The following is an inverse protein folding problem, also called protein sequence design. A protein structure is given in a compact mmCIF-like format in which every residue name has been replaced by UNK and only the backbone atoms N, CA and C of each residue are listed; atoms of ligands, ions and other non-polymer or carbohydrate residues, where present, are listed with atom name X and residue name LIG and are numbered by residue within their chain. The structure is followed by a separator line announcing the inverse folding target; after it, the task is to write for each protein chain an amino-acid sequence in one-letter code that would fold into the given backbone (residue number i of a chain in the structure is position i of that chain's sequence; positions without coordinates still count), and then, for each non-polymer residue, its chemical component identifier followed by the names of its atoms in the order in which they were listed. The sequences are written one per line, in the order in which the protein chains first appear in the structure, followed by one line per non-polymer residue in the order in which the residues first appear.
data_IF_080875214317
#
_entry.id   IF_080875214317
#
_cell.length_a   1.000
_cell.length_b   1.000
_cell.length_c   1.000
_cell.angle_alpha   90.00
_cell.angle_beta   90.00
_cell.angle_gamma   90.00
#
_symmetry.space_group_name_H-M   'P 1'
#
loop_
_entity.id
_entity.type
_entity.pdbx_description
1 polymer ?
#
# COMPACT_ATOMS: atom_id res chain seq x y z
N UNK A 1 37.81 34.03 18.81
CA UNK A 1 36.86 35.25 18.58
C UNK A 1 35.74 34.59 18.97
N UNK A 2 35.31 34.48 20.27
CA UNK A 2 33.80 33.60 20.45
C UNK A 2 32.93 35.09 20.16
N UNK A 3 31.91 34.78 19.08
CA UNK A 3 30.80 35.32 19.08
C UNK A 3 29.81 35.25 19.85
N UNK A 4 29.77 35.71 21.51
CA UNK A 4 28.38 35.67 21.91
C UNK A 4 26.90 36.45 21.29
N UNK A 5 26.39 35.73 20.96
CA UNK A 5 25.00 36.43 20.42
C UNK A 5 23.83 36.84 21.71
N UNK A 6 23.50 37.38 22.04
CA UNK A 6 22.62 38.23 23.18
C UNK A 6 21.41 38.28 22.85
N UNK A 7 20.47 37.12 23.50
CA UNK A 7 18.95 37.39 23.11
C UNK A 7 18.12 38.23 23.79
N UNK A 8 18.38 39.29 23.39
CA UNK A 8 17.32 40.63 24.14
C UNK A 8 16.10 39.78 24.48
N UNK A 9 15.21 39.35 24.86
CA UNK A 9 13.91 38.68 25.51
C UNK A 9 13.30 39.63 26.35
N UNK A 10 13.44 41.04 26.23
CA UNK A 10 12.46 42.12 26.86
C UNK A 10 11.46 42.94 25.87
N UNK A 11 11.21 42.42 24.48
CA UNK A 11 10.14 43.07 23.98
C UNK A 11 8.91 42.38 24.30
N UNK A 12 8.14 42.74 24.81
CA UNK A 12 6.46 42.51 25.70
C UNK A 12 5.50 42.81 24.18
N UNK A 13 5.93 41.43 23.76
CA UNK A 13 4.78 41.56 22.36
C UNK A 13 3.54 42.11 22.59
N UNK A 14 2.92 42.85 22.22
CA UNK A 14 2.04 43.75 22.02
C UNK A 14 0.71 42.15 21.52
N UNK A 15 -0.45 42.62 22.27
CA UNK A 15 -1.68 41.62 21.66
C UNK A 15 -1.71 41.74 20.41
N UNK A 16 -1.84 42.87 19.49
CA UNK A 16 -2.24 42.75 18.64
C UNK A 16 -1.01 41.99 17.51
N UNK A 17 0.30 41.76 17.72
CA UNK A 17 1.35 41.03 17.29
C UNK A 17 0.85 39.39 17.45
N UNK A 18 0.42 39.06 19.11
CA UNK A 18 0.00 37.71 19.22
C UNK A 18 -1.29 37.84 18.17
N UNK A 19 -2.24 38.14 18.32
CA UNK A 19 -3.59 37.80 17.08
C UNK A 19 -3.31 38.10 15.64
N UNK A 20 -2.38 38.80 15.36
CA UNK A 20 -1.86 38.51 13.49
C UNK A 20 -1.27 37.37 13.71
N UNK A 21 -0.13 37.03 14.24
CA UNK A 21 0.50 35.26 14.46
C UNK A 21 -0.62 34.47 14.27
N UNK A 22 -1.61 34.37 15.37
CA UNK A 22 -2.56 33.34 15.40
C UNK A 22 -3.45 32.84 14.19
N UNK A 23 -3.66 34.41 13.67
CA UNK A 23 -4.28 34.42 12.43
C UNK A 23 -4.15 33.86 11.27
N UNK A 24 -2.36 34.00 11.15
CA UNK A 24 -1.49 33.77 10.26
C UNK A 24 -1.23 32.36 10.38
N UNK A 25 -1.31 32.01 11.59
CA UNK A 25 -0.94 30.18 11.94
C UNK A 25 -2.15 29.24 11.63
N UNK A 26 -3.33 29.60 11.65
CA UNK A 26 -4.61 29.33 11.56
C UNK A 26 -4.90 29.66 9.82
N UNK A 27 -4.19 30.44 9.54
CA UNK A 27 -4.67 30.12 7.57
C UNK A 27 -4.03 29.52 6.88
N UNK A 28 -2.36 29.07 7.26
CA UNK A 28 -1.74 27.84 6.76
C UNK A 28 -2.56 26.58 7.05
N UNK A 29 -1.98 25.76 5.48
CA UNK A 29 -2.71 24.42 5.55
C UNK A 29 -0.86 23.95 6.09
N UNK A 30 -1.83 22.71 6.83
CA UNK A 30 -0.78 22.00 7.62
C UNK A 30 -0.26 21.20 7.10
N UNK A 31 0.96 21.41 7.17
CA UNK A 31 2.17 20.73 6.08
C UNK A 31 2.54 19.41 6.88
N UNK A 32 2.25 18.49 6.76
CA UNK A 32 3.06 16.95 7.03
C UNK A 32 4.48 17.40 7.73
N UNK A 33 4.72 17.70 6.98
CA UNK A 33 6.26 18.69 7.79
C UNK A 33 6.43 19.49 8.75
N UNK A 34 5.54 19.82 8.98
CA UNK A 34 5.12 21.16 10.54
C UNK A 34 5.01 20.07 11.73
N UNK A 35 4.17 18.76 11.57
CA UNK A 35 3.78 17.59 12.43
C UNK A 35 5.50 17.75 13.77
N UNK A 36 6.29 17.52 12.60
CA UNK A 36 8.37 17.41 13.79
C UNK A 36 8.38 18.54 14.63
N UNK A 37 7.87 19.52 14.11
CA UNK A 37 8.14 20.62 14.53
C UNK A 37 7.14 20.74 15.93
N UNK A 38 6.15 20.17 16.05
CA UNK A 38 4.99 20.56 17.62
C UNK A 38 5.17 19.56 18.60
N UNK A 39 6.46 18.95 18.95
CA UNK A 39 6.55 17.25 19.16
C UNK A 39 5.24 16.73 19.40
N UNK A 40 4.71 16.36 18.42
CA UNK A 40 4.04 14.73 18.06
C UNK A 40 4.34 13.76 18.42
N UNK A 41 3.59 13.29 19.39
CA UNK A 41 3.76 11.78 19.51
C UNK A 41 4.32 11.38 18.33
N UNK A 42 5.17 10.33 18.40
CA UNK A 42 5.80 9.26 16.83
C UNK A 42 4.75 8.83 16.74
N UNK A 43 3.94 9.50 15.98
CA UNK A 43 2.65 8.86 15.04
C UNK A 43 3.19 7.33 14.50
N UNK A 44 3.03 5.98 14.89
CA UNK A 44 3.88 4.88 14.11
C UNK A 44 2.98 4.82 12.57
N UNK A 45 4.10 5.08 11.62
CA UNK A 45 4.24 4.75 10.26
C UNK A 45 3.05 3.57 9.73
N UNK A 46 1.43 4.28 9.41
CA UNK A 46 0.50 3.46 9.02
C UNK A 46 1.02 2.25 8.21
N UNK A 47 1.13 0.78 8.58
CA UNK A 47 1.47 -0.10 8.19
C UNK A 47 0.70 -0.18 6.69
N UNK A 48 1.11 -0.86 5.43
CA UNK A 48 0.73 -0.59 4.58
C UNK A 48 0.88 -2.26 4.07
N UNK A 49 -0.24 -2.79 2.71
CA UNK A 49 -0.07 -4.05 2.42
C UNK A 49 -0.40 -3.72 0.91
N UNK A 50 0.76 -4.86 0.10
CA UNK A 50 0.98 -4.54 -1.52
C UNK A 50 0.70 -5.56 -1.72
N UNK A 51 -0.46 -6.07 -2.89
CA UNK A 51 -0.50 -7.13 -3.60
C UNK A 51 -0.26 -6.73 -5.01
N UNK A 52 0.47 -7.82 -5.70
CA UNK A 52 0.94 -7.78 -7.36
C UNK A 52 0.49 -9.27 -8.01
N UNK A 53 -0.90 -9.01 -8.55
CA UNK A 53 -0.83 -10.22 -8.88
C UNK A 53 -0.56 -10.03 -10.47
N UNK A 54 0.26 -11.42 -10.81
CA UNK A 54 0.21 -11.68 -12.36
C UNK A 54 -0.86 -12.79 -13.15
N UNK A 55 -1.58 -12.57 -13.46
CA UNK A 55 -2.74 -13.04 -14.58
C UNK A 55 -1.88 -14.35 -15.16
N UNK A 56 -0.75 -14.09 -15.72
CA UNK A 56 -0.34 -15.37 -16.51
C UNK A 56 0.78 -16.46 -15.65
N UNK A 57 0.86 -15.68 -14.45
CA UNK A 57 2.01 -16.03 -13.59
C UNK A 57 3.47 -15.95 -14.00
N UNK A 58 4.29 -16.61 -13.37
CA UNK A 58 5.41 -16.92 -13.89
C UNK A 58 6.43 -17.89 -14.30
N UNK A 59 7.09 -17.90 -15.20
CA UNK A 59 7.72 -19.62 -15.55
C UNK A 59 8.18 -19.88 -14.17
N UNK A 60 8.13 -21.22 -13.64
CA UNK A 60 8.71 -21.45 -12.70
C UNK A 60 10.28 -22.17 -12.54
N UNK A 61 11.01 -22.31 -13.19
CA UNK A 61 11.76 -22.54 -13.56
C UNK A 61 12.73 -21.55 -13.70
N UNK A 62 12.14 -20.47 -13.95
CA UNK A 62 13.01 -18.74 -13.88
C UNK A 62 12.95 -18.10 -12.67
N UNK A 63 11.81 -18.41 -11.74
CA UNK A 63 11.78 -18.03 -10.38
C UNK A 63 12.19 -18.76 -9.47
N UNK A 64 12.18 -19.95 -9.36
CA UNK A 64 12.12 -20.93 -8.34
C UNK A 64 13.86 -20.65 -8.59
N UNK A 65 14.32 -21.00 -7.38
CA UNK A 65 16.08 -21.31 -7.10
C UNK A 65 15.69 -22.95 -6.83
N UNK A 66 16.93 -23.63 -7.59
CA UNK A 66 17.32 -25.16 -7.39
C UNK A 66 17.32 -25.33 -5.95
N UNK A 67 17.57 -24.83 -4.88
CA UNK A 67 18.24 -25.10 -3.60
C UNK A 67 17.29 -24.27 -2.57
N UNK A 68 16.45 -25.00 -1.82
CA UNK A 68 16.00 -24.01 -0.64
C UNK A 68 16.43 -23.82 0.18
N UNK A 69 16.38 -22.88 1.05
CA UNK A 69 17.20 -22.41 2.48
C UNK A 69 17.58 -20.90 1.99
N UNK A 70 18.83 -20.52 2.39
CA UNK A 70 19.09 -18.79 2.67
C UNK A 70 20.34 -19.16 1.23
N UNK A 71 21.35 -19.99 1.47
CA UNK A 71 22.47 -20.33 0.06
C UNK A 71 22.16 -20.28 -1.16
N UNK A 72 21.20 -20.14 -1.82
CA UNK A 72 20.56 -20.75 -3.01
C UNK A 72 21.30 -19.39 -3.82
N UNK A 73 21.44 -20.01 -5.11
CA UNK A 73 22.05 -19.26 -6.20
C UNK A 73 20.69 -18.70 -6.89
N UNK A 74 20.98 -17.52 -7.95
CA UNK A 74 19.49 -16.53 -7.69
C UNK A 74 19.35 -17.61 -9.34
N UNK A 75 18.01 -17.49 -9.09
CA UNK A 75 17.15 -17.84 -10.36
C UNK A 75 17.43 -16.68 -11.59
N UNK A 76 17.06 -17.18 -12.56
CA UNK A 76 16.94 -15.81 -14.21
C UNK A 76 16.59 -14.87 -13.30
N UNK A 77 15.05 -15.02 -12.91
CA UNK A 77 14.65 -13.39 -12.33
C UNK A 77 14.60 -12.77 -11.24
N UNK A 78 15.48 -13.68 -10.41
CA UNK A 78 16.08 -12.98 -9.13
C UNK A 78 17.49 -12.55 -9.35
N UNK A 79 18.49 -12.57 -10.44
CA UNK A 79 19.54 -11.95 -10.35
C UNK A 79 19.49 -10.16 -9.79
N UNK A 80 18.51 -9.71 -10.55
CA UNK A 80 18.54 -8.52 -10.53
C UNK A 80 17.88 -7.65 -9.02
N UNK A 81 17.88 -8.95 -8.45
CA UNK A 81 16.59 -8.71 -6.61
C UNK A 81 17.90 -9.11 -5.42
N UNK A 82 19.47 -9.09 -6.32
CA UNK A 82 20.40 -9.95 -5.25
C UNK A 82 20.62 -8.27 -3.95
N UNK A 83 20.60 -7.67 -4.22
CA UNK A 83 20.64 -6.41 -3.02
C UNK A 83 19.71 -6.28 -1.89
N UNK A 84 19.01 -7.26 -2.29
CA UNK A 84 17.35 -7.01 -1.73
C UNK A 84 16.87 -8.61 -1.02
N UNK A 85 17.90 -9.46 -1.08
CA UNK A 85 18.05 -10.84 -0.65
C UNK A 85 17.42 -11.20 0.58
N UNK A 86 18.14 -10.48 1.75
CA UNK A 86 17.80 -10.75 2.88
C UNK A 86 16.19 -10.31 3.27
N UNK A 87 15.87 -9.10 2.19
CA UNK A 87 13.77 -8.23 2.90
C UNK A 87 13.17 -9.12 2.13
N UNK A 88 13.31 -10.10 1.67
CA UNK A 88 12.03 -10.99 0.79
C UNK A 88 12.22 -12.64 1.07
N UNK A 89 11.21 -13.27 0.82
CA UNK A 89 11.11 -14.88 0.93
C UNK A 89 10.57 -15.25 -0.63
N UNK A 90 10.71 -16.31 -1.25
CA UNK A 90 10.65 -16.95 -2.00
C UNK A 90 9.79 -18.19 -1.31
N UNK A 91 8.32 -18.33 -1.81
CA UNK A 91 7.80 -19.56 -1.41
C UNK A 91 6.89 -20.40 -2.48
N UNK A 92 6.84 -21.42 -3.09
CA UNK A 92 6.93 -22.20 -4.22
C UNK A 92 6.54 -23.38 -3.49
N UNK A 93 5.14 -23.89 -4.31
CA UNK A 93 4.31 -25.48 -4.31
C UNK A 93 3.48 -24.87 -3.25
N UNK A 94 3.16 -23.70 -2.89
CA UNK A 94 1.34 -23.38 -2.76
C UNK A 94 0.38 -23.34 -3.93
N UNK A 95 -0.99 -23.58 -3.36
CA UNK A 95 -1.87 -23.99 -4.24
C UNK A 95 -3.03 -23.31 -3.68
N UNK A 96 -4.39 -23.03 -3.75
CA UNK A 96 -5.36 -22.94 -3.51
C UNK A 96 -6.38 -24.12 -3.94
N UNK A 97 -7.08 -24.71 -2.66
CA UNK A 97 -7.85 -26.00 -3.48
C UNK A 97 -8.62 -25.53 -3.96
N UNK A 98 -9.40 -26.27 -5.43
CA UNK A 98 -10.36 -26.07 -6.48
C UNK A 98 -9.94 -25.13 -7.51
N UNK A 99 -9.21 -24.36 -6.99
CA UNK A 99 -8.86 -23.00 -8.14
C UNK A 99 -7.83 -23.78 -9.31
N UNK A 100 -8.41 -24.10 -10.67
CA UNK A 100 -7.70 -24.49 -11.92
C UNK A 100 -6.96 -22.67 -12.40
N UNK A 101 -6.07 -23.32 -13.00
CA UNK A 101 -4.93 -22.56 -13.50
C UNK A 101 -5.32 -21.76 -14.41
N UNK A 102 -4.48 -20.70 -15.18
CA UNK A 102 -4.96 -20.49 -16.37
C UNK A 102 -5.65 -18.56 -16.04
N UNK A 103 -5.85 -17.95 -16.85
CA UNK A 103 -6.14 -16.14 -16.55
C UNK A 103 -7.27 -16.26 -15.30
N UNK A 104 -8.10 -17.11 -14.93
CA UNK A 104 -9.39 -16.83 -14.75
C UNK A 104 -9.14 -16.93 -13.14
N UNK A 105 -8.06 -17.56 -12.53
CA UNK A 105 -7.80 -18.53 -11.57
C UNK A 105 -7.52 -17.17 -10.71
N UNK A 106 -6.43 -15.53 -11.46
CA UNK A 106 -6.77 -14.67 -10.89
C UNK A 106 -7.39 -14.20 -9.80
N UNK A 107 -8.57 -14.26 -10.25
CA UNK A 107 -10.03 -13.56 -9.62
C UNK A 107 -10.28 -14.49 -8.24
N UNK A 108 -9.07 -15.75 -7.96
CA UNK A 108 -8.97 -16.25 -6.84
C UNK A 108 -8.37 -15.97 -5.78
N UNK A 109 -6.82 -15.42 -6.31
CA UNK A 109 -6.16 -15.62 -5.47
C UNK A 109 -6.19 -14.92 -4.41
N UNK A 110 -6.65 -14.06 -3.88
CA UNK A 110 -6.72 -13.21 -2.49
C UNK A 110 -8.04 -13.60 -1.80
N UNK A 111 -8.57 -14.13 -2.29
CA UNK A 111 -10.43 -14.80 -1.42
C UNK A 111 -10.06 -16.84 -0.85
N UNK A 112 -8.74 -17.29 -2.12
CA UNK A 112 -8.67 -18.54 -2.10
C UNK A 112 -10.20 -19.37 -2.51
N UNK A 113 -11.22 -18.75 -2.98
CA UNK A 113 -12.68 -19.11 -3.37
C UNK A 113 -12.16 -20.43 -4.56
N UNK A 114 -12.92 -21.56 -4.25
CA UNK A 114 -12.61 -22.18 -5.28
C UNK A 114 -13.53 -22.26 -6.58
N UNK A 115 -13.12 -22.77 -7.66
CA UNK A 115 -13.66 -22.25 -9.00
C UNK A 115 -14.69 -23.52 -9.59
N UNK A 116 -15.41 -22.48 -9.97
CA UNK A 116 -16.77 -24.00 -11.07
C UNK A 116 -17.16 -22.72 -11.97
N UNK A 117 -17.16 -23.66 -13.22
CA UNK A 117 -17.58 -23.18 -14.56
C UNK A 117 -16.61 -22.21 -14.88
N UNK A 118 -15.42 -22.04 -14.08
CA UNK A 118 -14.32 -20.99 -14.62
C UNK A 118 -14.06 -19.92 -13.67
N UNK A 119 -14.80 -19.52 -13.36
CA UNK A 119 -15.23 -18.45 -12.02
C UNK A 119 -15.22 -18.83 -10.74
N UNK A 120 -15.00 -17.58 -9.76
CA UNK A 120 -14.87 -17.70 -8.34
C UNK A 120 -16.04 -18.20 -8.41
N UNK A 121 -16.32 -19.29 -7.14
CA UNK A 121 -17.72 -20.04 -6.44
C UNK A 121 -17.73 -19.88 -4.81
N UNK A 122 -18.97 -19.07 -4.59
CA UNK A 122 -18.68 -18.52 -3.15
C UNK A 122 -17.60 -17.46 -2.35
N UNK A 123 -17.52 -16.70 -3.21
CA UNK A 123 -16.43 -15.80 -2.85
C UNK A 123 -16.97 -15.14 -1.70
N UNK A 124 -15.96 -14.82 -1.03
CA UNK A 124 -16.21 -13.82 0.75
C UNK A 124 -14.86 -13.23 0.62
N UNK A 125 -14.60 -12.51 1.89
CA UNK A 125 -13.92 -10.80 1.71
C UNK A 125 -12.71 -11.38 1.63
N UNK A 126 -12.03 -10.82 0.40
CA UNK A 126 -10.38 -11.16 -0.42
C UNK A 126 -9.66 -10.16 0.86
N UNK A 127 -8.28 -10.82 1.39
CA UNK A 127 -7.01 -10.75 2.05
C UNK A 127 -6.66 -9.29 2.36
N UNK A 128 -6.81 -8.81 1.27
CA UNK A 128 -6.68 -7.34 1.10
C UNK A 128 -8.10 -6.37 1.65
N UNK A 129 -8.88 -6.73 1.28
CA UNK A 129 -10.26 -6.19 2.08
C UNK A 129 -10.55 -6.53 3.18
N UNK A 130 -9.75 -7.73 3.55
CA UNK A 130 -9.80 -7.94 5.34
C UNK A 130 -8.97 -6.99 6.24
N UNK A 131 -7.34 -6.77 5.28
CA UNK A 131 -6.53 -5.77 5.97
C UNK A 131 -6.98 -4.27 6.25
N UNK A 132 -7.83 -4.46 4.92
CA UNK A 132 -8.12 -2.73 4.89
C UNK A 132 -9.24 -2.21 5.53
N UNK A 133 -10.12 -3.36 6.05
CA UNK A 133 -11.21 -3.28 7.33
C UNK A 133 -10.18 -2.87 8.55
N UNK A 134 -9.28 -3.63 8.90
CA UNK A 134 -8.51 -3.39 10.56
C UNK A 134 -7.38 -2.68 10.02
N UNK A 135 -6.49 -1.98 8.91
CA UNK A 135 -5.88 -1.08 8.92
C UNK A 135 -6.05 0.43 8.05
N UNK A 136 -7.53 0.51 7.26
CA UNK A 136 -7.75 1.14 6.77
C UNK A 136 -8.45 2.82 7.27
N UNK A 137 -8.60 2.62 8.20
CA UNK A 137 -8.95 3.57 9.39
C UNK A 137 -7.92 4.65 9.72
N UNK A 138 -6.66 3.97 9.29
CA UNK A 138 -5.29 5.12 9.57
C UNK A 138 -4.96 5.62 8.61
N UNK A 139 -5.70 5.56 7.57
CA UNK A 139 -4.97 6.24 6.01
C UNK A 139 -6.12 6.68 5.15
N UNK A 140 -6.17 8.02 4.56
CA UNK A 140 -7.54 8.41 3.63
C UNK A 140 -8.33 7.59 2.80
N UNK A 141 -7.71 6.73 1.93
CA UNK A 141 -8.27 5.51 1.62
C UNK A 141 -7.60 4.45 1.75
N UNK A 142 -8.50 3.43 2.46
CA UNK A 142 -8.47 2.16 3.09
C UNK A 142 -7.70 1.20 2.63
N UNK A 143 -8.44 1.54 0.87
CA UNK A 143 -7.61 0.45 -0.16
C UNK A 143 -7.83 1.06 -1.69
N UNK A 144 -6.60 0.85 -2.23
CA UNK A 144 -7.15 1.08 -3.79
C UNK A 144 -6.56 -0.04 -4.43
N UNK A 145 -7.75 -0.55 -5.66
CA UNK A 145 -7.62 -1.82 -7.17
C UNK A 145 -7.28 -1.48 -7.88
N UNK A 146 -6.54 -1.66 -8.43
CA UNK A 146 -5.47 -1.00 -9.69
C UNK A 146 -5.21 -2.04 -10.33
N UNK A 147 -5.58 -1.77 -11.85
CA UNK A 147 -5.40 -2.83 -13.06
C UNK A 147 -4.61 -2.36 -14.03
N UNK A 148 -3.52 -2.84 -15.23
CA UNK A 148 -2.96 -2.27 -16.20
C UNK A 148 -3.60 -2.28 -17.33
N UNK A 149 -4.90 -3.29 -17.09
CA UNK A 149 -6.21 -2.69 -18.11
C UNK A 149 -7.55 -3.54 -17.79
N UNK A 150 -8.68 -3.06 -18.15
CA UNK A 150 -10.04 -3.17 -17.57
C UNK A 150 -10.15 -3.17 -16.38
N UNK A 151 -11.24 -3.34 -15.63
CA UNK A 151 -11.67 -3.87 -14.19
C UNK A 151 -12.02 -4.83 -13.99
N UNK A 152 -11.68 -5.92 -13.95
CA UNK A 152 -11.28 -7.04 -13.47
C UNK A 152 -10.28 -6.95 -12.20
N UNK A 153 -10.44 -7.60 -10.91
CA UNK A 153 -9.60 -7.39 -9.70
C UNK A 153 -9.91 -8.96 -9.33
N UNK A 154 -8.68 -9.32 -8.20
CA UNK A 154 -9.10 -10.28 -6.93
C UNK A 154 -9.36 -9.66 -5.59
N UNK A 155 -9.84 -8.71 -5.64
CA UNK A 155 -10.34 -8.07 -4.72
C UNK A 155 -11.85 -7.78 -4.37
N UNK A 156 -12.15 -8.90 -2.96
CA UNK A 156 -13.70 -8.66 -3.38
C UNK A 156 -14.33 -8.16 -1.69
N UNK A 157 -15.52 -7.97 -1.77
CA UNK A 157 -16.59 -7.67 -0.38
C UNK A 157 -16.50 -8.82 0.47
N UNK A 158 -16.95 -8.27 1.87
CA UNK A 158 -17.14 -9.39 2.57
C UNK A 158 -18.60 -10.23 2.01
N UNK A 159 -19.72 -9.78 1.67
CA UNK A 159 -20.81 -10.34 0.61
C UNK A 159 -20.14 -11.15 -0.68
N UNK A 160 -18.95 -10.99 -1.02
CA UNK A 160 -18.33 -11.47 -1.75
C UNK A 160 -18.79 -10.87 -3.08
N UNK A 161 -18.88 -9.77 -3.35
CA UNK A 161 -19.03 -9.04 -4.56
C UNK A 161 -17.34 -8.27 -4.89
N UNK A 162 -17.11 -8.27 -6.45
CA UNK A 162 -15.85 -8.09 -6.50
C UNK A 162 -15.93 -6.25 -6.81
N UNK A 163 -14.63 -5.76 -6.26
CA UNK A 163 -14.19 -4.47 -6.68
C UNK A 163 -13.97 -4.60 -8.11
N UNK A 164 -14.35 -3.50 -8.38
CA UNK A 164 -13.74 -2.66 -9.47
C UNK A 164 -12.51 -2.31 -9.64
N UNK A 165 -11.37 -2.65 -10.26
CA UNK A 165 -10.07 -2.34 -10.25
C UNK A 165 -10.18 -0.31 -11.27
N UNK A 166 -9.42 0.30 -10.68
CA UNK A 166 -9.15 1.40 -11.78
C UNK A 166 -8.03 1.22 -12.66
N UNK A 167 -7.82 1.44 -14.22
CA UNK A 167 -7.14 1.34 -15.10
C UNK A 167 -6.64 2.43 -15.65
N UNK A 168 -7.44 3.91 -15.01
CA UNK A 168 -7.27 4.86 -15.54
C UNK A 168 -6.02 5.73 -14.96
N UNK A 169 -4.70 6.00 -15.15
CA UNK A 169 -3.97 6.87 -14.27
C UNK A 169 -4.35 8.68 -14.11
N UNK A 170 -5.24 8.50 -15.02
CA UNK A 170 -5.85 10.02 -15.04
C UNK A 170 -6.99 10.03 -13.66
N UNK A 171 -8.27 8.94 -13.85
CA UNK A 171 -8.82 9.34 -12.78
C UNK A 171 -8.65 8.65 -11.57
N UNK A 172 -7.32 8.01 -11.15
CA UNK A 172 -6.69 7.58 -9.73
C UNK A 172 -6.10 8.97 -9.79
N UNK A 173 -5.45 9.01 -10.46
CA UNK A 173 -4.29 11.21 -9.78
C UNK A 173 -5.88 12.38 -9.54
N UNK A 174 -6.75 12.22 -9.73
CA UNK A 174 -8.04 12.75 -9.71
C UNK A 174 -8.55 12.37 -8.56
N UNK A 175 -9.07 10.86 -7.87
CA UNK A 175 -9.21 10.60 -6.53
C UNK A 175 -8.15 11.11 -5.43
N UNK A 176 -6.58 10.99 -5.92
CA UNK A 176 -5.75 10.87 -5.00
C UNK A 176 -5.65 12.14 -4.66
N UNK A 177 -5.91 13.48 -5.45
CA UNK A 177 -5.73 14.90 -5.76
C UNK A 177 -6.42 15.84 -5.58
N UNK A 178 -7.70 15.33 -5.92
CA UNK A 178 -8.31 16.51 -6.68
C UNK A 178 -9.71 16.24 -6.06
N UNK A 179 -10.31 15.19 -5.59
CA UNK A 179 -11.67 14.71 -5.26
C UNK A 179 -11.53 14.91 -3.63
N UNK A 180 -12.25 15.92 -3.09
CA UNK A 180 -12.27 16.12 -2.02
C UNK A 180 -13.55 14.88 -1.53
#
# INVERSE_FOLDING_TARGET
MTLRVRCDFQKRLNRRTILQGAGVSMAMPWLSAMESAFGASKKSVPKRFVAMTLGLGLLADNLNPIKAGNAYAPSAYLKDFQDFKDSFSIVSGTSHPGVNGGHRAESSLLSAAPMSAGMPSGNTISVDQLLAKHLGHETRFPSLVLSLSGSNSPSYTENGSMIPAESSPAKLFSKLFIAD
#
